data_IF_891739677680
#
_entry.id   IF_891739677680
#
_cell.length_a   1.000
_cell.length_b   1.000
_cell.length_c   1.000
_cell.angle_alpha   90.00
_cell.angle_beta   90.00
_cell.angle_gamma   90.00
#
_symmetry.space_group_name_H-M   'P 1'
#
loop_
_entity.id
_entity.type
_entity.pdbx_description
1 polymer ?
#
# COMPACT_ATOMS: atom_id res chain seq x y z
N UNK A 1 18.45 -4.58 11.17
CA UNK A 1 18.27 -5.45 10.13
C UNK A 1 17.23 -6.29 10.72
N UNK A 2 16.41 -6.17 10.67
CA UNK A 2 14.95 -6.97 11.23
C UNK A 2 14.63 -8.39 10.53
N UNK A 3 15.07 -9.56 10.50
CA UNK A 3 14.38 -10.50 8.96
C UNK A 3 12.94 -10.37 9.04
N UNK A 4 12.03 -10.19 7.97
CA UNK A 4 11.10 -10.56 7.48
C UNK A 4 10.48 -11.45 8.17
N UNK A 5 11.01 -12.69 8.49
CA UNK A 5 10.18 -13.47 8.61
C UNK A 5 9.96 -13.66 10.49
N UNK A 6 10.71 -12.61 11.35
CA UNK A 6 10.04 -12.52 12.08
C UNK A 6 8.95 -11.47 12.54
N UNK A 7 8.90 -10.74 11.55
CA UNK A 7 7.58 -9.62 11.51
C UNK A 7 6.35 -10.56 10.77
N UNK A 8 6.37 -11.16 10.31
CA UNK A 8 5.03 -11.81 9.87
C UNK A 8 5.06 -13.13 11.14
N UNK A 9 6.29 -14.11 11.61
CA UNK A 9 5.59 -14.34 13.15
C UNK A 9 4.79 -13.50 14.11
N UNK A 10 5.13 -12.26 14.20
CA UNK A 10 4.48 -11.68 14.91
C UNK A 10 3.69 -11.16 14.84
N UNK A 11 2.83 -11.11 13.89
CA UNK A 11 1.38 -10.76 13.04
C UNK A 11 0.57 -11.95 13.40
N UNK A 12 1.37 -13.00 12.92
CA UNK A 12 0.30 -14.47 13.56
C UNK A 12 0.55 -14.30 15.12
N UNK A 13 1.40 -14.74 15.69
CA UNK A 13 1.27 -15.08 16.87
C UNK A 13 0.67 -13.98 17.80
N UNK A 14 0.26 -12.98 17.53
CA UNK A 14 -1.02 -11.58 18.43
C UNK A 14 -2.53 -12.12 17.51
N UNK A 15 -2.55 -13.29 17.10
CA UNK A 15 -4.08 -13.64 16.43
C UNK A 15 -4.60 -14.74 16.88
N UNK A 16 -3.51 -15.05 17.62
CA UNK A 16 -3.84 -16.46 18.30
C UNK A 16 -4.26 -16.61 19.93
N UNK A 17 -4.26 -15.73 20.51
CA UNK A 17 -4.54 -15.40 21.89
C UNK A 17 -5.19 -15.07 22.31
N UNK A 18 -6.58 -15.04 21.58
CA UNK A 18 -8.09 -13.95 22.35
C UNK A 18 -8.98 -15.21 22.24
N UNK A 19 -9.65 -15.37 23.49
CA UNK A 19 -10.54 -16.31 23.62
C UNK A 19 -11.99 -15.88 22.71
N UNK A 20 -12.67 -16.75 21.61
CA UNK A 20 -13.78 -16.56 21.25
C UNK A 20 -14.97 -16.07 22.31
N UNK A 21 -15.05 -14.87 22.45
CA UNK A 21 -16.89 -14.70 23.32
C UNK A 21 -17.38 -13.66 22.55
N UNK A 22 -18.50 -13.71 21.86
CA UNK A 22 -19.38 -12.75 21.97
C UNK A 22 -19.59 -12.41 20.12
N UNK A 23 -20.88 -12.71 19.87
CA UNK A 23 -21.18 -11.91 18.75
C UNK A 23 -19.89 -11.06 17.54
N UNK A 24 -19.76 -12.12 16.14
CA UNK A 24 -19.10 -11.14 15.27
C UNK A 24 -19.26 -9.60 14.94
N UNK A 25 -18.57 -8.90 14.39
CA UNK A 25 -19.14 -7.78 14.05
C UNK A 25 -19.43 -7.91 12.73
N UNK A 26 -20.22 -7.03 12.11
CA UNK A 26 -20.90 -7.64 10.53
C UNK A 26 -19.55 -6.77 9.95
N UNK A 27 -19.25 -7.32 8.53
CA UNK A 27 -18.42 -6.73 7.58
C UNK A 27 -18.76 -5.62 6.91
N UNK A 28 -18.89 -4.52 7.26
CA UNK A 28 -19.25 -3.47 6.68
C UNK A 28 -18.43 -2.55 5.88
N UNK A 29 -18.65 -2.16 4.48
CA UNK A 29 -18.35 -1.58 3.38
C UNK A 29 -18.49 -0.14 2.98
N UNK A 30 -18.90 0.58 4.53
CA UNK A 30 -19.15 1.77 4.74
C UNK A 30 -18.39 2.49 5.72
N UNK A 31 -17.30 3.06 5.34
CA UNK A 31 -16.19 3.52 6.44
C UNK A 31 -15.33 4.94 5.71
N UNK A 32 -15.19 5.33 6.54
CA UNK A 32 -13.67 6.49 6.12
C UNK A 32 -12.54 6.15 7.32
N UNK A 33 -11.18 6.25 6.59
CA UNK A 33 -10.03 5.97 7.06
C UNK A 33 -8.98 7.00 6.69
N UNK A 34 -7.99 6.97 7.85
CA UNK A 34 -6.91 7.69 7.24
C UNK A 34 -5.91 7.13 8.72
N UNK A 35 -4.80 8.05 8.36
CA UNK A 35 -3.38 7.47 8.84
C UNK A 35 -2.20 7.85 8.28
N UNK A 36 -1.07 7.15 9.16
CA UNK A 36 0.29 7.33 8.42
C UNK A 36 0.50 6.05 7.35
N UNK A 37 1.51 6.66 6.97
CA UNK A 37 1.94 5.13 5.51
C UNK A 37 3.54 5.27 5.47
N UNK A 38 4.11 4.10 5.74
CA UNK A 38 5.52 4.07 5.48
C UNK A 38 5.69 3.15 3.71
N UNK A 39 6.91 3.62 2.86
CA UNK A 39 6.84 2.99 1.70
C UNK A 39 7.90 2.54 1.19
N UNK A 40 8.31 1.42 0.70
CA UNK A 40 10.02 1.34 0.53
C UNK A 40 9.54 0.41 -1.49
N UNK A 41 10.59 1.84 -1.65
CA UNK A 41 10.80 0.83 -3.34
C UNK A 41 11.63 -0.36 -3.31
N UNK A 42 10.99 -1.26 -4.03
CA UNK A 42 12.04 -2.78 -3.98
C UNK A 42 12.21 -2.47 -5.77
N UNK A 43 13.31 -3.13 -5.83
CA UNK A 43 14.09 -3.31 -7.29
C UNK A 43 14.52 -1.85 -7.59
N UNK A 44 15.18 -0.98 -7.26
CA UNK A 44 15.35 -0.38 -8.04
C UNK A 44 17.18 -0.31 -8.12
N UNK A 45 17.12 -1.72 -8.72
CA UNK A 45 18.64 -1.86 -9.53
C UNK A 45 18.68 -1.10 -10.48
N UNK A 46 18.92 0.46 -10.56
CA UNK A 46 19.68 0.40 -12.28
C UNK A 46 20.96 0.62 -12.11
N UNK A 47 21.35 -0.34 -13.17
CA UNK A 47 22.70 -0.09 -13.39
C UNK A 47 23.21 0.47 -14.28
N UNK A 48 23.58 1.90 -14.33
CA UNK A 48 23.68 2.69 -15.56
C UNK A 48 24.72 3.92 -15.76
N UNK A 49 25.38 3.73 -16.90
CA UNK A 49 26.38 4.58 -17.49
C UNK A 49 26.09 5.54 -17.45
N UNK A 50 26.51 6.79 -16.35
CA UNK A 50 26.21 8.26 -16.41
C UNK A 50 27.50 8.31 -17.72
N UNK A 51 27.22 9.63 -18.77
CA UNK A 51 28.15 9.51 -20.14
C UNK A 51 28.98 10.40 -19.02
N UNK A 52 30.52 9.83 -18.80
CA UNK A 52 31.46 10.52 -18.22
C UNK A 52 32.39 9.99 -17.99
N UNK A 53 31.79 8.83 -16.63
CA UNK A 53 32.45 7.69 -15.90
C UNK A 53 31.78 6.95 -15.98
N UNK A 54 32.90 5.87 -16.52
CA UNK A 54 33.04 4.67 -16.97
C UNK A 54 33.10 3.48 -15.50
N UNK A 55 31.71 3.86 -14.27
CA UNK A 55 31.87 3.02 -13.54
C UNK A 55 29.96 2.48 -12.84
N UNK A 56 29.89 1.62 -12.06
CA UNK A 56 28.56 1.37 -12.12
C UNK A 56 27.92 2.08 -10.54
N UNK A 57 26.85 2.37 -10.71
CA UNK A 57 26.51 3.21 -9.82
C UNK A 57 25.73 2.59 -8.96
N UNK A 58 25.48 2.59 -7.49
CA UNK A 58 24.36 2.29 -6.93
C UNK A 58 23.19 2.65 -6.37
N UNK A 59 22.07 2.82 -6.85
CA UNK A 59 20.95 3.40 -6.00
C UNK A 59 20.24 2.98 -5.34
N UNK A 60 20.41 3.20 -3.91
CA UNK A 60 19.53 3.08 -2.65
C UNK A 60 18.32 4.35 -2.67
N UNK A 61 17.30 3.23 -1.93
CA UNK A 61 15.95 4.06 -1.56
C UNK A 61 16.25 3.44 -0.07
N UNK A 62 15.66 4.63 0.35
CA UNK A 62 15.40 4.37 2.24
C UNK A 62 14.40 4.46 1.81
N UNK A 63 13.13 4.12 3.64
CA UNK A 63 12.32 3.94 3.99
C UNK A 63 11.09 5.45 3.79
N UNK A 64 10.77 5.79 2.98
CA UNK A 64 9.54 6.80 3.12
C UNK A 64 8.91 6.59 4.01
N UNK A 65 8.32 7.81 4.51
CA UNK A 65 6.78 8.70 5.34
C UNK A 65 6.10 9.41 4.72
N UNK A 66 4.63 9.33 4.90
CA UNK A 66 3.59 10.07 4.85
C UNK A 66 2.20 9.85 5.16
N UNK A 67 1.30 10.18 4.80
CA UNK A 67 0.14 9.99 5.18
C UNK A 67 -0.78 8.97 4.04
N UNK A 68 -2.13 8.96 4.46
CA UNK A 68 -3.43 8.01 4.07
C UNK A 68 -4.19 8.63 3.97
N UNK A 69 -5.64 8.18 3.32
CA UNK A 69 -7.06 8.69 3.72
C UNK A 69 -7.34 7.35 2.21
N UNK A 70 -8.65 7.03 3.00
CA UNK A 70 -9.33 5.92 2.33
C UNK A 70 -10.76 5.88 2.85
N UNK A 71 -11.89 5.72 1.93
CA UNK A 71 -13.17 5.37 2.66
C UNK A 71 -14.06 4.50 1.24
N UNK A 72 -15.18 3.85 2.04
CA UNK A 72 -15.67 3.04 0.68
C UNK A 72 -17.33 3.82 1.44
N UNK A 73 -18.16 3.06 0.46
CA UNK A 73 -19.57 3.40 0.56
C UNK A 73 -20.47 2.40 0.04
N UNK A 74 -21.51 1.90 1.04
CA UNK A 74 -21.62 0.22 0.26
C UNK A 74 -23.45 1.27 -0.03
N UNK A 75 -23.72 1.18 -0.96
CA UNK A 75 -24.71 1.92 -1.77
C UNK A 75 -26.45 1.16 -2.29
N UNK A 76 -25.75 -0.30 -2.56
CA UNK A 76 -27.17 -1.00 -2.36
C UNK A 76 -26.03 -2.70 -2.14
N UNK A 77 -26.96 -3.78 -1.82
CA UNK A 77 -27.06 -5.29 -1.22
C UNK A 77 -25.30 -5.34 -1.88
N UNK A 78 -24.23 -6.08 -1.00
CA UNK A 78 -22.91 -6.25 -1.39
C UNK A 78 -22.11 -5.30 -2.60
N UNK A 79 -22.87 -4.13 -3.25
CA UNK A 79 -22.00 -3.23 -4.14
C UNK A 79 -21.34 -2.09 -3.16
N UNK A 80 -20.63 -1.22 -3.41
CA UNK A 80 -19.75 -0.66 -2.78
C UNK A 80 -18.81 0.03 -3.81
N UNK A 81 -18.91 1.66 -3.61
CA UNK A 81 -17.99 2.54 -3.92
C UNK A 81 -16.98 2.68 -3.35
N UNK A 82 -15.25 2.84 -3.91
CA UNK A 82 -14.41 3.05 -2.58
C UNK A 82 -13.22 4.00 -3.20
N UNK A 83 -12.54 4.67 -2.71
CA UNK A 83 -11.35 5.62 -3.04
C UNK A 83 -10.43 5.50 -2.11
N UNK A 84 -9.07 5.95 -2.37
CA UNK A 84 -8.06 6.14 -1.62
C UNK A 84 -7.19 6.68 -2.22
N UNK A 85 -6.23 7.41 -1.20
CA UNK A 85 -5.42 8.44 -1.45
C UNK A 85 -4.12 8.13 -0.53
N UNK A 86 -2.78 8.42 -1.05
CA UNK A 86 -1.80 7.65 -0.38
C UNK A 86 -0.63 8.78 -0.74
N UNK A 87 0.04 9.49 -0.21
CA UNK A 87 1.39 10.48 -0.51
C UNK A 87 2.54 10.37 0.82
N UNK A 88 3.77 9.55 0.13
CA UNK A 88 4.95 9.29 0.77
C UNK A 88 6.26 10.11 0.58
N UNK A 89 6.50 10.65 1.34
CA UNK A 89 8.31 11.03 0.46
C UNK A 89 9.27 10.14 1.04
N UNK A 90 10.29 9.66 -0.08
CA UNK A 90 11.01 8.80 -0.35
C UNK A 90 12.68 9.49 -0.21
N UNK A 91 13.77 9.11 0.41
CA UNK A 91 15.01 9.38 0.56
C UNK A 91 15.50 8.68 -0.33
N UNK A 92 16.42 9.28 -1.59
CA UNK A 92 17.46 8.77 -2.53
C UNK A 92 18.51 8.59 -2.36
N UNK A 93 19.61 7.85 -2.20
CA UNK A 93 21.12 8.02 -2.32
C UNK A 93 21.58 7.26 -3.49
N UNK A 94 22.25 7.94 -4.36
CA UNK A 94 23.36 7.58 -5.47
C UNK A 94 24.91 7.90 -5.12
N UNK A 95 25.56 6.47 -5.43
CA UNK A 95 26.50 6.27 -5.35
C UNK A 95 27.23 6.37 -6.05
N UNK A 96 28.17 6.80 -6.74
CA UNK A 96 29.45 6.31 -7.40
C UNK A 96 30.78 5.42 -6.91
N UNK A 97 31.01 5.11 -5.82
CA UNK A 97 31.63 4.19 -5.06
C UNK A 97 32.80 5.42 -4.62
N UNK A 98 32.84 6.53 -4.92
CA UNK A 98 34.04 7.46 -4.75
C UNK A 98 32.63 8.66 -3.18
N UNK A 99 31.70 9.11 -4.65
CA UNK A 99 31.01 10.01 -3.53
C UNK A 99 29.48 9.54 -3.39
N UNK A 100 28.96 10.11 -2.39
CA UNK A 100 27.18 9.76 -2.36
C UNK A 100 26.52 11.01 -2.31
N UNK A 101 25.33 11.36 -3.18
CA UNK A 101 24.32 12.51 -3.53
C UNK A 101 23.41 11.77 -2.85
N UNK A 102 22.69 12.72 -2.28
CA UNK A 102 21.39 12.52 -1.34
C UNK A 102 20.44 13.02 -2.14
N UNK A 103 18.96 12.42 -2.09
CA UNK A 103 17.96 13.40 -3.07
C UNK A 103 16.77 12.80 -2.26
N UNK A 104 15.70 13.65 -2.83
CA UNK A 104 13.93 13.17 -2.30
C UNK A 104 12.86 12.99 -2.84
N UNK A 105 12.18 13.01 -3.49
CA UNK A 105 10.93 12.65 -4.22
C UNK A 105 9.39 11.69 -3.18
N UNK A 106 8.46 12.86 -3.93
CA UNK A 106 7.23 11.91 -3.41
C UNK A 106 6.93 11.18 -4.37
N UNK A 107 6.36 9.93 -3.96
CA UNK A 107 4.89 8.94 -4.61
C UNK A 107 3.86 9.21 -3.56
N UNK A 108 3.00 9.67 -4.77
CA UNK A 108 1.53 10.02 -4.83
C UNK A 108 1.10 8.78 -4.95
N UNK A 109 -0.12 7.89 -4.92
CA UNK A 109 -1.15 6.94 -5.29
C UNK A 109 -2.38 7.86 -4.84
N UNK A 110 -3.44 7.24 -5.95
CA UNK A 110 -4.72 6.90 -5.47
C UNK A 110 -5.60 6.05 -6.49
N UNK A 111 -6.48 5.72 -6.15
CA UNK A 111 -7.40 4.62 -6.52
C UNK A 111 -8.76 4.91 -5.96
N UNK A 112 -9.86 4.64 -7.33
CA UNK A 112 -10.78 4.98 -7.08
C UNK A 112 -11.54 3.61 -7.98
N UNK A 113 -13.08 3.19 -7.19
CA UNK A 113 -13.59 2.10 -8.17
C UNK A 113 -14.69 1.56 -7.52
N UNK A 114 -15.20 0.17 -7.78
CA UNK A 114 -16.34 -0.20 -7.25
C UNK A 114 -16.17 -1.73 -7.09
N UNK A 115 -16.53 -2.07 -6.12
CA UNK A 115 -16.46 -3.53 -5.52
C UNK A 115 -17.57 -4.43 -5.09
N UNK A 116 -17.88 -5.55 -5.61
CA UNK A 116 -18.75 -6.45 -4.69
C UNK A 116 -18.04 -7.49 -3.65
N UNK A 117 -19.37 -7.55 -2.52
CA UNK A 117 -19.15 -8.04 -1.46
C UNK A 117 -19.72 -9.37 -1.35
N UNK A 118 -18.91 -10.72 -1.04
CA UNK A 118 -20.38 -11.86 -1.12
C UNK A 118 -19.95 -12.31 0.31
N UNK A 119 -21.29 -12.07 1.19
CA UNK A 119 -21.09 -12.65 2.99
C UNK A 119 -20.93 -14.17 2.57
N UNK A 120 -20.13 -14.98 3.09
CA UNK A 120 -19.53 -16.58 3.07
C UNK A 120 -20.27 -16.94 4.30
N UNK A 121 -20.22 -16.34 5.79
CA UNK A 121 -21.06 -16.23 6.73
C UNK A 121 -20.96 -14.99 7.76
N UNK A 122 -21.73 -15.17 8.84
CA UNK A 122 -21.84 -14.07 9.74
C UNK A 122 -20.43 -13.63 10.19
N UNK A 123 -18.96 -14.42 10.01
CA UNK A 123 -17.66 -14.05 10.25
C UNK A 123 -17.12 -13.90 9.13
N UNK A 124 -17.33 -14.00 7.67
CA UNK A 124 -16.27 -14.09 7.02
C UNK A 124 -17.06 -13.06 5.77
N UNK A 125 -16.37 -12.84 5.24
CA UNK A 125 -16.79 -11.99 3.66
C UNK A 125 -15.85 -12.34 2.54
N UNK A 126 -15.96 -12.57 1.23
CA UNK A 126 -15.24 -12.11 0.37
C UNK A 126 -15.28 -11.10 -0.60
N UNK A 127 -14.88 -10.36 -1.24
CA UNK A 127 -14.88 -9.75 -2.08
C UNK A 127 -13.75 -9.40 -3.38
N UNK A 128 -14.32 -8.98 -4.17
CA UNK A 128 -13.93 -7.97 -5.42
C UNK A 128 -13.54 -6.82 -6.13
N UNK A 129 -12.88 -6.02 -6.37
CA UNK A 129 -12.71 -4.09 -6.84
C UNK A 129 -12.46 -4.44 -7.90
N UNK A 130 -13.32 -3.32 -8.83
CA UNK A 130 -12.24 -2.78 -9.99
C UNK A 130 -12.08 -1.50 -9.43
N UNK A 131 -10.94 -1.42 -10.36
CA UNK A 131 -10.55 0.37 -9.86
C UNK A 131 -9.90 1.05 -11.09
N UNK A 132 -9.79 1.87 -11.35
CA UNK A 132 -8.92 3.36 -11.71
C UNK A 132 -7.98 3.62 -10.88
N UNK A 133 -6.45 3.27 -11.42
CA UNK A 133 -5.44 3.80 -10.45
C UNK A 133 -4.47 4.49 -11.05
N UNK A 134 -3.85 5.25 -10.03
CA UNK A 134 -3.00 6.37 -10.89
C UNK A 134 -1.53 6.00 -9.58
N UNK A 135 -0.35 6.02 -10.30
CA UNK A 135 0.84 6.64 -9.77
C UNK A 135 1.47 8.01 -10.31
N UNK A 136 1.92 8.60 -9.48
CA UNK A 136 2.80 9.73 -9.41
C UNK A 136 4.14 9.76 -8.72
N UNK A 137 5.30 10.25 -9.25
CA UNK A 137 6.28 10.76 -9.43
C UNK A 137 6.78 12.28 -8.91
N UNK A 138 6.78 12.87 -8.12
CA UNK A 138 6.62 14.86 -7.75
C UNK A 138 7.99 14.68 -6.93
N UNK A 139 8.19 15.99 -7.40
CA UNK A 139 9.39 17.02 -6.68
C UNK A 139 10.57 16.18 -6.38
N UNK A 140 11.29 14.93 -7.24
CA UNK A 140 12.33 14.96 -7.34
C UNK A 140 13.68 16.14 -6.99
N UNK A 141 14.41 15.49 -6.15
CA UNK A 141 15.73 16.34 -5.75
C UNK A 141 16.77 15.69 -5.71
N UNK A 142 17.83 15.82 -6.18
CA UNK A 142 18.90 16.00 -6.01
C UNK A 142 20.57 16.19 -5.97
N UNK A 143 20.89 16.82 -4.67
CA UNK A 143 21.59 17.34 -4.18
C UNK A 143 20.89 19.28 -3.79
N UNK A 144 21.24 19.92 -4.70
CA UNK A 144 20.45 21.41 -4.71
C UNK A 144 19.45 21.53 -6.04
N UNK A 145 19.57 20.60 -7.08
CA UNK A 145 19.51 20.48 -8.03
C UNK A 145 17.31 20.17 -7.87
N UNK A 146 16.77 20.92 -8.62
CA UNK A 146 15.45 19.94 -8.90
C UNK A 146 15.32 19.54 -10.05
N UNK A 147 15.43 18.45 -10.34
CA UNK A 147 14.88 17.66 -10.76
C UNK A 147 13.39 17.31 -11.43
N UNK A 148 13.41 18.42 -13.15
CA UNK A 148 11.77 18.45 -13.57
C UNK A 148 11.69 16.99 -13.93
N UNK A 149 11.07 15.94 -13.30
CA UNK A 149 11.13 14.38 -13.53
C UNK A 149 10.00 14.36 -12.68
N UNK A 150 8.59 15.01 -13.00
CA UNK A 150 7.37 14.27 -13.14
C UNK A 150 6.77 13.21 -13.66
N UNK A 151 6.78 12.00 -13.76
CA UNK A 151 6.33 11.09 -13.69
C UNK A 151 4.45 10.38 -13.23
N UNK A 152 3.57 10.57 -14.18
CA UNK A 152 2.21 10.65 -13.72
C UNK A 152 1.54 9.42 -14.49
N UNK A 153 1.03 8.38 -14.37
CA UNK A 153 0.29 7.36 -14.75
C UNK A 153 -0.88 7.01 -14.82
N UNK A 154 -1.89 6.48 -15.64
CA UNK A 154 -3.14 6.19 -14.84
C UNK A 154 -3.52 4.73 -15.62
N UNK A 155 -3.71 3.64 -14.65
CA UNK A 155 -4.08 2.01 -15.59
C UNK A 155 -5.24 1.44 -14.43
N UNK A 156 -5.90 1.01 -14.70
CA UNK A 156 -6.93 -0.37 -14.42
C UNK A 156 -5.99 -1.11 -13.24
N UNK A 157 -7.08 -1.24 -11.99
CA UNK A 157 -6.91 -2.13 -11.15
C UNK A 157 -7.79 -2.85 -11.00
N UNK A 158 -7.28 -4.29 -10.14
CA UNK A 158 -8.41 -5.05 -9.49
C UNK A 158 -8.09 -6.16 -8.46
N UNK A 159 -8.76 -6.27 -7.15
CA UNK A 159 -8.44 -6.64 -6.21
C UNK A 159 -9.59 -7.74 -5.94
N UNK A 160 -8.50 -8.81 -5.66
CA UNK A 160 -9.96 -10.21 -4.95
C UNK A 160 -9.32 -10.54 -3.02
N UNK A 161 -10.44 -10.86 -2.39
CA UNK A 161 -10.00 -10.92 -1.07
C UNK A 161 -11.08 -11.56 -0.27
N UNK A 162 -10.47 -11.92 1.22
CA UNK A 162 -10.83 -12.08 2.27
C UNK A 162 -11.02 -11.70 3.36
N UNK A 163 -12.18 -10.66 4.18
CA UNK A 163 -12.66 -10.12 5.51
C UNK A 163 -13.06 -11.73 6.40
N UNK A 164 -11.89 -11.70 7.26
CA UNK A 164 -12.33 -12.35 8.34
C UNK A 164 -12.84 -11.75 10.08
N UNK A 165 -14.12 -11.97 10.48
CA UNK A 165 -14.12 -11.58 11.95
C UNK A 165 -13.49 -12.28 13.05
N UNK A 166 -11.99 -12.47 13.11
CA UNK A 166 -11.40 -13.60 13.95
C UNK A 166 -12.24 -13.34 15.65
N UNK A 167 -12.44 -12.37 15.97
CA UNK A 167 -13.12 -12.26 17.25
C UNK A 167 -14.39 -10.54 16.54
N UNK A 168 -15.33 -10.80 18.10
CA UNK A 168 -15.88 -9.65 17.55
C UNK A 168 -15.44 -8.20 17.98
N UNK A 169 -14.34 -7.79 17.77
CA UNK A 169 -13.52 -6.74 17.90
C UNK A 169 -11.91 -7.01 17.40
N UNK A 170 -11.67 -8.11 16.46
CA UNK A 170 -10.53 -8.22 15.12
C UNK A 170 -11.04 -8.63 14.19
N UNK A 171 -10.55 -8.09 13.11
CA UNK A 171 -10.64 -8.44 11.90
C UNK A 171 -9.67 -8.86 11.00
N UNK A 172 -9.45 -9.95 10.32
CA UNK A 172 -8.34 -9.67 9.30
C UNK A 172 -8.32 -9.72 8.03
N UNK A 173 -7.66 -8.93 6.93
CA UNK A 173 -8.29 -9.02 5.73
C UNK A 173 -7.12 -9.48 5.00
N UNK A 174 -7.02 -10.69 4.09
CA UNK A 174 -5.88 -10.74 3.16
C UNK A 174 -6.52 -10.44 1.52
N UNK A 175 -5.64 -10.06 0.99
CA UNK A 175 -5.91 -9.91 -0.30
C UNK A 175 -5.08 -9.59 -1.49
N UNK A 176 -4.78 -10.05 -2.43
CA UNK A 176 -4.31 -9.85 -4.07
C UNK A 176 -5.05 -8.80 -4.88
N UNK A 177 -3.84 -7.91 -5.23
CA UNK A 177 -4.01 -6.53 -6.10
C UNK A 177 -3.19 -7.25 -7.42
N UNK A 178 -4.03 -6.54 -8.34
CA UNK A 178 -3.12 -5.97 -9.81
C UNK A 178 -3.37 -4.69 -10.32
N UNK A 179 -2.41 -4.07 -10.77
CA UNK A 179 -2.13 -2.96 -11.20
C UNK A 179 -1.33 -2.61 -12.49
N UNK A 180 -2.20 -2.10 -12.96
CA UNK A 180 -1.52 -1.50 -14.63
C UNK A 180 -0.06 -0.65 -14.25
N UNK A 181 -0.16 0.29 -13.23
CA UNK A 181 1.09 1.35 -12.81
C UNK A 181 1.69 0.89 -11.96
N UNK A 182 2.16 0.07 -11.17
CA UNK A 182 2.47 -0.45 -10.13
C UNK A 182 3.77 -0.16 -9.47
N UNK A 183 4.78 0.24 -10.70
CA UNK A 183 5.99 0.77 -10.17
C UNK A 183 6.58 1.59 -11.66
N UNK A 184 8.11 1.92 -10.93
CA UNK A 184 9.30 2.69 -12.24
C UNK A 184 9.00 1.76 -13.48
N UNK A 185 9.51 2.50 -14.50
CA UNK A 185 9.53 2.13 -15.54
C UNK A 185 10.95 1.40 -15.70
N UNK A 186 10.68 -0.06 -16.44
CA UNK A 186 12.11 -0.29 -16.48
C UNK A 186 13.25 0.40 -17.66
N UNK A 187 14.28 0.11 -17.78
CA UNK A 187 15.50 1.04 -18.59
C UNK A 187 14.67 1.22 -20.20
N UNK A 188 14.38 2.25 -20.44
CA UNK A 188 14.07 2.74 -21.86
C UNK A 188 12.46 2.46 -22.42
N UNK A 189 11.65 2.17 -21.39
CA UNK A 189 10.36 2.71 -21.47
C UNK A 189 9.75 3.93 -20.59
N UNK A 190 8.98 4.73 -21.54
CA UNK A 190 8.46 5.81 -20.89
C UNK A 190 7.22 5.76 -19.66
N UNK A 191 6.84 4.10 -19.50
CA UNK A 191 5.81 4.37 -18.89
C UNK A 191 5.77 3.18 -18.07
N UNK A 192 4.96 3.12 -16.86
CA UNK A 192 5.36 1.91 -15.62
C UNK A 192 4.91 1.05 -15.71
N UNK A 193 5.36 0.11 -15.15
CA UNK A 193 5.16 -1.46 -15.18
C UNK A 193 4.13 -1.99 -14.06
N UNK A 194 3.30 -2.80 -14.96
CA UNK A 194 1.84 -3.37 -13.95
C UNK A 194 2.85 -4.29 -12.88
N UNK A 195 2.32 -4.37 -11.82
CA UNK A 195 2.45 -4.83 -10.22
C UNK A 195 1.71 -5.91 -9.92
N UNK A 196 1.76 -7.01 -9.11
CA UNK A 196 1.15 -7.84 -8.27
C UNK A 196 1.33 -7.73 -7.11
N UNK A 197 0.17 -7.13 -6.21
CA UNK A 197 0.76 -7.08 -4.80
C UNK A 197 -0.17 -8.38 -3.61
N UNK A 198 0.84 -8.34 -2.72
CA UNK A 198 0.11 -9.13 -1.94
C UNK A 198 -0.13 -8.58 -0.40
N UNK A 199 -1.48 -8.18 0.21
CA UNK A 199 -1.58 -7.87 1.21
C UNK A 199 -2.39 -8.57 2.61
N UNK A 200 -1.95 -8.02 3.66
CA UNK A 200 -2.53 -8.15 4.77
C UNK A 200 -2.88 -6.67 5.64
N UNK A 201 -3.85 -6.93 6.11
CA UNK A 201 -4.71 -5.67 7.19
C UNK A 201 -5.63 -6.39 8.38
N UNK A 202 -4.93 -6.11 9.41
CA UNK A 202 -5.71 -6.07 10.78
C UNK A 202 -6.68 -4.87 11.29
N UNK A 203 -7.74 -5.24 11.74
CA UNK A 203 -8.53 -4.11 12.32
C UNK A 203 -8.84 -4.71 13.82
N UNK A 204 -8.55 -3.12 14.84
CA UNK A 204 -9.02 -3.87 16.25
C UNK A 204 -9.92 -2.81 16.51
N UNK A 205 -11.22 -3.53 16.68
CA UNK A 205 -12.70 -2.00 17.02
C UNK A 205 -12.46 -2.03 18.84
N UNK A 206 -11.96 -1.15 19.14
CA UNK A 206 -12.01 -0.80 20.48
C UNK A 206 -13.50 0.15 20.80
N UNK A 207 -14.45 0.03 19.72
CA UNK A 207 -15.62 0.60 19.69
C UNK A 207 -16.29 -0.34 18.63
N UNK A 208 -18.48 0.10 18.52
CA UNK A 208 -18.31 -0.35 17.32
C UNK A 208 -18.38 0.21 16.20
N UNK A 209 -17.83 1.16 15.79
CA UNK A 209 -17.53 1.95 15.25
C UNK A 209 -16.21 2.65 14.97
N UNK A 210 -15.73 2.52 15.51
CA UNK A 210 -14.47 2.68 15.67
C UNK A 210 -13.00 1.53 16.03
N UNK A 211 -12.23 1.47 14.59
CA UNK A 211 -11.21 0.52 14.85
C UNK A 211 -10.06 1.12 14.33
N UNK A 212 -8.98 0.32 15.25
CA UNK A 212 -7.45 1.08 15.04
C UNK A 212 -7.44 -0.08 13.54
N UNK A 213 -6.44 0.35 12.58
CA UNK A 213 -6.18 -0.13 11.15
C UNK A 213 -4.52 -0.57 11.12
N UNK A 214 -4.05 -1.49 10.42
CA UNK A 214 -3.18 -1.20 10.14
C UNK A 214 -2.45 -2.29 8.99
N UNK A 215 -2.02 -2.35 7.78
CA UNK A 215 -2.01 -2.98 6.78
C UNK A 215 -0.61 -3.14 6.39
N UNK A 216 -0.31 -4.16 5.44
CA UNK A 216 1.08 -4.48 5.04
C UNK A 216 0.53 -5.03 3.20
N UNK A 217 1.24 -4.07 2.67
CA UNK A 217 1.03 -4.60 1.11
C UNK A 217 2.71 -4.69 0.06
N UNK A 218 2.77 -5.76 0.13
CA UNK A 218 4.37 -6.13 -0.33
C UNK A 218 3.73 -6.03 -2.31
N UNK A 219 4.58 -5.76 -3.18
CA UNK A 219 5.13 -5.26 -4.06
C UNK A 219 6.04 -4.63 -4.67
N UNK A 220 6.30 -3.93 -5.59
CA UNK A 220 7.42 -3.08 -6.03
C UNK A 220 7.57 -2.05 -5.55
N UNK A 221 6.57 -1.26 -5.41
CA UNK A 221 6.45 -0.49 -3.97
C UNK A 221 5.88 -1.19 -2.76
N UNK A 222 6.28 -1.61 -1.62
CA UNK A 222 5.72 -2.16 -0.51
C UNK A 222 5.86 -0.91 0.43
N UNK A 223 4.54 -1.06 1.00
CA UNK A 223 3.83 -0.04 1.63
C UNK A 223 3.52 -1.19 3.18
N UNK A 224 3.78 0.32 4.63
CA UNK A 224 3.26 -0.57 5.43
C UNK A 224 2.44 0.87 6.22
N UNK A 225 1.06 0.66 7.00
CA UNK A 225 -0.16 1.63 7.23
C UNK A 225 -0.33 1.39 8.75
N UNK A 226 -0.66 2.36 9.30
CA UNK A 226 -1.41 2.34 10.55
C UNK A 226 -2.00 3.73 10.56
N UNK A 227 -3.38 3.14 11.08
CA UNK A 227 -4.72 4.55 11.13
C UNK A 227 -5.80 4.46 11.77
N UNK A 228 -6.54 5.12 11.86
CA UNK A 228 -8.11 5.07 12.40
C UNK A 228 -8.99 4.46 11.24
N UNK A 229 -10.40 4.03 11.49
CA UNK A 229 -11.39 3.39 10.58
C UNK A 229 -12.34 4.03 11.45
N UNK A 230 -13.32 4.89 10.33
CA UNK A 230 -14.21 5.19 11.40
C UNK A 230 -15.85 4.53 10.34
N UNK A 231 -16.37 3.45 11.04
CA UNK A 231 -17.97 2.73 10.60
C UNK A 231 -18.98 3.52 10.34
N UNK A 232 -19.58 3.91 9.62
CA UNK A 232 -20.92 4.20 9.73
C UNK A 232 -22.16 2.72 9.49
#
# INVERSE_FOLDING_TARGET
>A
MFSLHKMIALAVAAAVGVPAAAGAQDVSFTYLEGGIVAGFVNDVETSGTITGNEGPFELETDAGGGGFIGGAWQFADNLHVFGEYALAGQDLEVSDGMDTVSGDFDVVRWRIGVGYAYPFSSTTAFYGRLSYDNLEFKDAKVADFDLDVDADEGGVGGEVGMIWAATPTIQLQGHVRYTSVGGVASEGSDSFESDTLVGLNGRWHFRPNIALVTGYEYGKITTWNVGMRFTF
#
